data_IF_166185072711
#
_entry.id   IF_166185072711
#
_cell.length_a   1.000
_cell.length_b   1.000
_cell.length_c   1.000
_cell.angle_alpha   90.00
_cell.angle_beta   90.00
_cell.angle_gamma   90.00
#
_symmetry.space_group_name_H-M   'P 1'
#
loop_
_entity.id
_entity.type
_entity.pdbx_description
1 polymer ?
#
# COMPACT_ATOMS: atom_id res chain seq x y z
N UNK A 1 -18.42 -34.46 -1.44
CA UNK A 1 -17.39 -34.72 -1.76
C UNK A 1 -15.95 -34.49 -0.88
N UNK A 2 -15.99 -33.57 -0.38
CA UNK A 2 -14.40 -32.90 0.94
C UNK A 2 -14.62 -34.38 1.67
N UNK A 3 -15.60 -35.07 2.16
CA UNK A 3 -15.56 -36.14 2.86
C UNK A 3 -14.46 -37.60 2.71
N UNK A 4 -14.81 -37.68 1.06
CA UNK A 4 -14.27 -38.55 0.12
C UNK A 4 -12.29 -37.87 0.05
N UNK A 5 -12.32 -36.99 0.07
CA UNK A 5 -10.80 -36.81 -0.16
C UNK A 5 -10.27 -37.09 0.86
N UNK A 6 -11.30 -36.58 2.28
CA UNK A 6 -10.43 -36.89 3.82
C UNK A 6 -10.35 -38.19 3.77
N UNK A 7 -11.02 -39.24 3.27
CA UNK A 7 -10.90 -40.84 3.38
C UNK A 7 -9.73 -41.00 2.90
N UNK A 8 -9.56 -40.61 1.89
CA UNK A 8 -8.38 -41.61 1.31
C UNK A 8 -7.29 -41.93 1.46
N UNK A 9 -7.63 -43.20 1.56
CA UNK A 9 -6.40 -44.33 2.38
C UNK A 9 -5.21 -44.41 2.26
N UNK A 10 -5.13 -44.55 0.51
CA UNK A 10 -3.63 -44.87 -0.16
C UNK A 10 -3.71 -44.05 -0.92
N UNK A 11 -2.16 -44.27 -1.56
CA UNK A 11 -1.59 -43.09 -2.60
C UNK A 11 -1.93 -43.25 -3.80
N UNK A 12 -2.57 -43.86 -4.44
CA UNK A 12 -3.18 -44.17 -5.57
C UNK A 12 -4.89 -43.48 -5.40
N UNK A 13 -5.32 -43.29 -4.11
CA UNK A 13 -6.83 -42.44 -3.95
C UNK A 13 -6.37 -40.85 -3.54
N UNK A 14 -5.34 -41.31 -2.35
CA UNK A 14 -4.71 -39.39 -2.42
C UNK A 14 -4.61 -38.81 -3.46
N UNK A 15 -3.70 -39.31 -4.69
CA UNK A 15 -3.14 -38.81 -5.59
C UNK A 15 -4.61 -38.42 -6.32
N UNK A 16 -5.18 -39.56 -7.32
CA UNK A 16 -6.75 -38.64 -7.70
C UNK A 16 -7.45 -37.91 -6.82
N UNK A 17 -7.33 -37.47 -5.70
CA UNK A 17 -8.14 -36.60 -5.02
C UNK A 17 -7.21 -35.23 -4.90
N UNK A 18 -6.11 -35.30 -5.27
CA UNK A 18 -4.80 -33.99 -5.58
C UNK A 18 -5.37 -33.77 -6.48
N UNK A 19 -5.32 -34.52 -7.74
CA UNK A 19 -5.52 -34.23 -9.24
C UNK A 19 -6.92 -33.63 -9.56
N UNK A 20 -8.06 -34.32 -8.49
CA UNK A 20 -9.28 -33.55 -8.91
C UNK A 20 -9.29 -31.96 -8.12
N UNK A 21 -8.53 -31.64 -7.09
CA UNK A 21 -8.62 -31.05 -6.43
C UNK A 21 -7.75 -29.52 -7.25
N UNK A 22 -7.00 -30.15 -8.03
CA UNK A 22 -6.28 -28.90 -9.18
C UNK A 22 -6.92 -28.80 -10.11
N UNK A 23 -7.35 -29.90 -10.68
CA UNK A 23 -7.69 -29.82 -12.16
C UNK A 23 -9.47 -30.47 -12.12
N UNK A 24 -10.00 -30.59 -11.45
CA UNK A 24 -11.79 -31.16 -11.33
C UNK A 24 -12.56 -29.86 -11.37
N UNK A 25 -13.41 -29.48 -12.00
CA UNK A 25 -14.77 -28.51 -11.86
C UNK A 25 -15.10 -28.33 -11.11
N UNK A 26 -14.82 -29.21 -9.67
CA UNK A 26 -15.43 -28.69 -8.59
C UNK A 26 -14.16 -28.49 -7.55
N UNK A 27 -12.98 -28.45 -8.05
CA UNK A 27 -11.87 -28.62 -6.56
C UNK A 27 -12.15 -27.42 -6.06
N UNK A 28 -12.18 -26.11 -6.45
CA UNK A 28 -12.25 -24.97 -5.73
C UNK A 28 -13.10 -24.52 -4.56
N UNK A 29 -14.42 -25.19 -5.22
CA UNK A 29 -15.22 -25.17 -3.98
C UNK A 29 -14.56 -25.99 -2.94
N UNK A 30 -14.44 -27.59 -3.32
CA UNK A 30 -14.27 -28.20 -2.35
C UNK A 30 -13.22 -28.04 -1.13
N UNK A 31 -12.36 -27.80 -1.94
CA UNK A 31 -11.03 -26.57 -1.30
C UNK A 31 -11.46 -25.76 -0.38
N UNK A 32 -12.60 -24.86 -0.10
CA UNK A 32 -13.03 -23.97 0.37
C UNK A 32 -13.96 -25.17 1.53
N UNK A 33 -14.22 -25.99 1.57
CA UNK A 33 -15.12 -26.78 2.19
C UNK A 33 -14.14 -27.36 3.11
N UNK A 34 -13.27 -28.15 2.47
CA UNK A 34 -11.89 -28.82 3.20
C UNK A 34 -11.39 -27.63 4.25
N UNK A 35 -11.06 -26.61 4.13
CA UNK A 35 -10.69 -25.50 4.93
C UNK A 35 -11.29 -25.01 6.10
N UNK A 36 -12.22 -24.65 5.68
CA UNK A 36 -13.38 -24.60 6.44
C UNK A 36 -13.79 -25.38 7.18
N UNK A 37 -13.74 -26.86 7.28
CA UNK A 37 -13.85 -27.72 7.95
C UNK A 37 -12.70 -28.23 9.03
N UNK A 38 -11.04 -27.45 8.93
CA UNK A 38 -9.87 -27.63 9.54
C UNK A 38 -9.31 -28.85 8.79
N UNK A 39 -7.60 -28.66 8.70
CA UNK A 39 -7.36 -30.13 7.90
C UNK A 39 -6.77 -31.09 9.15
N UNK A 40 -6.45 -30.37 10.46
CA UNK A 40 -5.93 -31.09 11.22
C UNK A 40 -6.63 -32.67 11.60
N UNK A 41 -5.74 -33.77 11.95
CA UNK A 41 -5.97 -35.13 12.21
C UNK A 41 -6.14 -35.80 10.71
N UNK A 42 -6.41 -34.87 9.74
CA UNK A 42 -6.37 -35.98 8.22
C UNK A 42 -5.18 -35.72 7.42
N UNK A 43 -4.80 -36.77 6.27
CA UNK A 43 -4.03 -36.36 5.41
C UNK A 43 -3.46 -35.65 5.07
N UNK A 44 -4.29 -34.58 4.93
CA UNK A 44 -4.19 -33.43 3.92
C UNK A 44 -3.72 -32.35 5.25
N UNK A 45 -3.14 -32.36 6.08
CA UNK A 45 -2.84 -31.55 6.92
C UNK A 45 -0.88 -31.15 6.97
N UNK A 46 -0.39 -32.43 6.59
CA UNK A 46 0.80 -32.40 5.77
C UNK A 46 1.07 -32.94 4.25
N UNK A 47 -0.06 -32.32 3.59
CA UNK A 47 -0.01 -32.78 2.29
C UNK A 47 1.23 -32.18 0.97
N UNK A 48 2.04 -31.71 1.12
CA UNK A 48 3.25 -31.07 0.76
C UNK A 48 4.31 -32.06 0.66
N UNK A 49 4.35 -33.27 1.97
CA UNK A 49 5.12 -34.25 2.51
C UNK A 49 4.45 -35.38 1.91
N UNK A 50 3.48 -35.79 1.31
CA UNK A 50 2.61 -36.78 1.29
C UNK A 50 3.18 -37.53 -0.62
N UNK A 51 3.33 -38.65 -0.40
CA UNK A 51 4.23 -39.18 -1.44
C UNK A 51 3.25 -38.90 -2.98
N UNK A 52 1.87 -38.92 -2.75
CA UNK A 52 1.04 -38.57 -3.79
C UNK A 52 1.25 -37.12 -4.21
N UNK A 53 1.62 -36.11 -3.62
CA UNK A 53 1.67 -35.13 -4.17
C UNK A 53 2.98 -34.37 -4.84
N UNK A 54 3.96 -35.53 -4.40
CA UNK A 54 5.40 -35.20 -5.52
C UNK A 54 5.04 -35.93 -6.52
N UNK A 55 4.21 -36.58 -6.42
CA UNK A 55 4.01 -37.36 -8.18
C UNK A 55 3.12 -36.56 -9.26
N UNK A 56 2.24 -35.25 -8.94
CA UNK A 56 1.68 -34.63 -9.60
C UNK A 56 2.81 -33.33 -10.60
N UNK A 57 2.40 -33.18 -11.51
CA UNK A 57 2.68 -32.45 -12.42
C UNK A 57 3.14 -30.97 -11.24
N UNK A 58 4.25 -30.52 -12.08
CA UNK A 58 4.87 -28.58 -11.66
C UNK A 58 3.32 -27.94 -11.36
N UNK A 59 2.85 -28.02 -12.89
CA UNK A 59 1.73 -26.88 -12.51
C UNK A 59 0.60 -27.69 -11.98
N UNK A 60 0.26 -28.99 -11.51
CA UNK A 60 -0.33 -29.18 -10.60
C UNK A 60 -0.33 -28.90 -9.24
N UNK A 61 0.93 -28.62 -8.94
CA UNK A 61 1.47 -28.25 -7.30
C UNK A 61 1.34 -27.00 -7.14
N UNK A 62 1.46 -26.25 -7.70
CA UNK A 62 1.60 -24.40 -7.77
C UNK A 62 0.21 -24.30 -7.83
N UNK A 63 -0.43 -24.71 -8.15
CA UNK A 63 -2.47 -24.71 -8.14
C UNK A 63 -2.87 -24.91 -6.86
N UNK A 64 -2.37 -26.29 -5.88
CA UNK A 64 -2.46 -26.59 -4.83
C UNK A 64 -1.99 -25.89 -4.05
N UNK A 65 -0.67 -25.37 -4.11
CA UNK A 65 0.08 -24.81 -3.09
C UNK A 65 -0.37 -23.32 -2.87
N UNK A 66 -1.14 -22.86 -4.47
CA UNK A 66 -2.12 -21.34 -4.61
C UNK A 66 -2.99 -21.37 -3.19
N UNK A 67 -3.85 -22.85 -2.99
CA UNK A 67 -4.78 -23.24 -2.05
C UNK A 67 -4.50 -23.52 -0.78
N UNK A 68 -3.08 -23.96 0.12
CA UNK A 68 -3.06 -24.53 0.31
C UNK A 68 -1.90 -23.73 1.52
N UNK A 69 -1.38 -22.69 1.06
CA UNK A 69 -0.50 -22.04 1.52
C UNK A 69 1.09 -22.75 1.58
N UNK A 70 2.35 -22.25 1.71
CA UNK A 70 3.42 -22.51 1.65
C UNK A 70 3.43 -23.09 3.25
N UNK A 71 3.11 -24.34 3.63
CA UNK A 71 2.89 -25.21 5.04
C UNK A 71 4.64 -25.79 5.02
N UNK A 72 5.81 -25.28 4.87
CA UNK A 72 6.73 -25.63 5.58
C UNK A 72 6.41 -25.97 7.15
N UNK A 73 6.45 -26.69 8.15
CA UNK A 73 6.43 -25.93 9.22
C UNK A 73 7.74 -25.37 9.00
N UNK A 74 7.42 -24.45 9.55
CA UNK A 74 8.22 -22.98 10.29
C UNK A 74 8.40 -23.75 11.57
N UNK A 75 9.92 -23.99 12.25
CA UNK A 75 10.14 -23.80 13.15
C UNK A 75 9.36 -22.89 14.28
N UNK A 76 8.23 -23.18 15.18
CA UNK A 76 8.29 -22.26 15.71
C UNK A 76 9.12 -21.32 16.44
N UNK A 77 9.30 -20.43 15.93
CA UNK A 77 10.34 -19.78 16.18
C UNK A 77 10.20 -19.53 17.94
N UNK A 78 11.25 -19.71 18.77
CA UNK A 78 11.00 -19.98 20.29
C UNK A 78 10.83 -18.36 19.80
N UNK A 79 9.67 -18.02 20.82
CA UNK A 79 8.64 -16.29 20.90
C UNK A 79 10.36 -15.47 21.01
N UNK A 80 10.46 -14.74 20.00
CA UNK A 80 11.42 -13.99 19.37
C UNK A 80 11.64 -13.12 21.04
N UNK A 81 12.79 -12.87 21.44
CA UNK A 81 12.81 -12.64 22.68
C UNK A 81 12.30 -10.76 22.92
N UNK A 82 11.42 -10.60 23.22
CA UNK A 82 10.94 -8.98 23.07
C UNK A 82 12.47 -8.05 22.76
N UNK A 83 12.21 -7.46 21.95
CA UNK A 83 13.39 -6.40 21.90
C UNK A 83 13.95 -5.74 23.33
N UNK A 84 15.02 -5.59 23.86
CA UNK A 84 15.10 -5.28 25.08
C UNK A 84 15.24 -4.07 25.12
N UNK A 85 15.14 -3.61 23.71
CA UNK A 85 15.05 -1.93 24.22
C UNK A 85 13.51 -1.55 23.82
N UNK A 86 13.03 -0.64 24.46
CA UNK A 86 11.54 -0.07 25.12
C UNK A 86 11.51 0.57 23.76
N UNK A 87 10.39 0.19 23.34
CA UNK A 87 9.30 1.14 21.78
C UNK A 87 10.03 2.94 21.87
N UNK A 88 10.25 3.54 22.87
CA UNK A 88 10.48 4.66 23.35
C UNK A 88 12.07 5.20 23.30
N UNK A 89 13.17 3.83 23.25
CA UNK A 89 14.71 3.86 23.57
C UNK A 89 14.76 4.02 21.54
N UNK A 90 13.84 3.27 21.06
CA UNK A 90 14.10 3.11 19.34
C UNK A 90 13.52 4.65 18.68
N UNK A 91 12.30 4.37 19.12
CA UNK A 91 11.51 5.66 18.31
C UNK A 91 12.62 7.03 18.80
N UNK A 92 12.98 6.76 19.52
CA UNK A 92 14.31 8.16 19.90
C UNK A 92 15.50 7.94 19.57
N UNK A 93 15.88 6.59 18.90
CA UNK A 93 17.54 6.80 18.37
C UNK A 93 16.85 6.83 16.51
N UNK A 94 15.84 6.56 16.33
CA UNK A 94 15.37 6.93 14.70
C UNK A 94 15.20 8.01 14.85
N UNK A 95 15.05 8.89 15.48
CA UNK A 95 14.69 10.21 15.81
C UNK A 95 15.95 11.24 16.00
N UNK A 96 17.09 10.60 16.45
CA UNK A 96 18.35 11.32 16.81
C UNK A 96 19.01 11.66 15.57
N UNK A 97 19.19 9.98 15.21
CA UNK A 97 19.72 9.37 13.54
C UNK A 97 18.59 10.75 12.73
N UNK A 98 17.56 10.74 12.51
CA UNK A 98 16.80 11.67 11.66
C UNK A 98 17.38 12.69 11.61
N UNK A 99 17.29 13.72 12.58
CA UNK A 99 17.83 14.87 12.83
C UNK A 99 19.39 14.78 12.06
N UNK A 100 20.56 14.13 11.97
CA UNK A 100 21.67 14.10 11.54
C UNK A 100 21.41 13.60 9.95
N UNK A 101 20.98 12.97 9.59
CA UNK A 101 20.75 12.42 8.28
C UNK A 101 20.04 12.56 7.25
N UNK A 102 19.21 13.24 7.98
CA UNK A 102 17.63 14.37 7.05
C UNK A 102 17.80 14.83 5.93
N UNK A 103 18.94 15.82 5.66
CA UNK A 103 18.92 16.13 4.07
C UNK A 103 19.52 15.56 3.14
N UNK A 104 20.37 14.08 3.74
CA UNK A 104 20.82 13.03 2.37
C UNK A 104 19.64 12.28 2.49
N UNK A 105 18.98 12.05 3.05
CA UNK A 105 18.22 10.89 3.23
C UNK A 105 16.84 11.14 2.65
N UNK A 106 16.40 12.49 2.80
CA UNK A 106 15.18 13.14 2.16
C UNK A 106 15.37 13.39 0.76
N UNK A 107 16.64 13.99 0.17
CA UNK A 107 17.03 14.06 -1.51
C UNK A 107 16.88 12.47 -2.01
N UNK A 108 17.55 11.33 -1.30
CA UNK A 108 17.43 9.97 -1.56
C UNK A 108 16.44 9.70 -2.49
N UNK A 109 15.02 9.29 -1.19
CA UNK A 109 14.29 9.28 -0.99
C UNK A 109 13.21 10.37 -2.63
N UNK A 110 13.45 11.28 -2.38
CA UNK A 110 12.93 12.51 -4.05
C UNK A 110 13.35 11.66 -4.70
N UNK A 111 14.50 11.20 -4.84
CA UNK A 111 15.43 10.70 -6.44
C UNK A 111 14.32 9.30 -6.44
N UNK A 112 14.20 9.02 -5.59
CA UNK A 112 13.17 7.56 -5.80
C UNK A 112 11.95 7.60 -6.28
N UNK A 113 11.15 8.44 -5.57
CA UNK A 113 9.84 9.09 -5.96
C UNK A 113 9.38 9.54 -7.03
N UNK A 114 10.16 10.40 -7.18
CA UNK A 114 9.49 11.84 -8.20
C UNK A 114 10.38 11.27 -9.24
N UNK A 115 9.85 11.90 -10.85
CA UNK A 115 10.49 11.58 -11.85
C UNK A 115 11.45 13.28 -12.00
N UNK A 116 11.80 13.70 -11.52
CA UNK A 116 12.24 14.92 -11.62
C UNK A 116 13.64 15.17 -10.45
N UNK A 117 13.24 14.37 -9.34
CA UNK A 117 14.46 14.20 -8.43
C UNK A 117 14.51 14.99 -7.10
N UNK A 118 12.76 15.86 -7.10
CA UNK A 118 12.53 16.44 -5.72
C UNK A 118 10.80 16.74 -6.05
N UNK A 119 10.29 17.17 -4.83
CA UNK A 119 8.73 17.02 -4.73
C UNK A 119 8.28 18.21 -5.95
N UNK A 120 6.85 17.86 -6.61
CA UNK A 120 6.40 18.36 -7.61
C UNK A 120 6.25 20.04 -6.98
N UNK A 121 6.52 20.74 -7.91
CA UNK A 121 5.74 22.09 -8.06
C UNK A 121 4.67 22.87 -7.14
N UNK A 122 3.71 22.60 -6.34
CA UNK A 122 2.46 22.59 -5.63
C UNK A 122 1.78 24.00 -5.84
N UNK A 123 2.74 25.21 -5.54
CA UNK A 123 2.05 26.45 -5.18
C UNK A 123 2.16 27.58 -6.36
N UNK A 124 2.36 27.33 -7.76
CA UNK A 124 1.82 28.19 -8.78
C UNK A 124 0.55 28.78 -9.07
N UNK A 125 0.06 30.13 -8.81
CA UNK A 125 -0.45 30.89 -8.58
C UNK A 125 -1.39 30.57 -10.24
N UNK A 126 -0.61 30.65 -11.20
CA UNK A 126 -0.90 30.83 -12.81
C UNK A 126 -1.55 29.40 -12.93
N UNK A 127 -1.98 28.23 -12.34
CA UNK A 127 -2.74 27.27 -12.54
C UNK A 127 -2.41 26.70 -14.51
N UNK A 128 -1.05 26.82 -14.72
CA UNK A 128 -0.37 26.45 -15.87
C UNK A 128 -0.60 25.04 -16.31
N UNK A 129 -0.44 24.59 -17.43
CA UNK A 129 -0.05 23.08 -17.71
C UNK A 129 0.69 22.53 -16.95
N UNK A 130 1.95 22.71 -16.37
CA UNK A 130 2.91 22.43 -15.63
C UNK A 130 2.78 22.73 -14.42
N UNK A 131 1.90 23.40 -13.75
CA UNK A 131 1.31 23.30 -12.14
C UNK A 131 0.33 21.99 -12.17
N UNK A 132 -0.52 21.96 -13.28
CA UNK A 132 -1.60 20.14 -13.38
C UNK A 132 -0.59 19.61 -13.45
N UNK A 133 0.22 19.35 -14.35
CA UNK A 133 1.33 18.15 -14.08
C UNK A 133 1.87 17.64 -12.90
N UNK A 134 2.45 18.67 -11.90
CA UNK A 134 2.74 18.42 -10.90
C UNK A 134 1.94 18.17 -10.18
N UNK A 135 1.30 18.55 -9.91
CA UNK A 135 -0.39 18.00 -8.93
C UNK A 135 -1.16 16.78 -9.35
N UNK A 136 -0.82 16.27 -10.86
CA UNK A 136 -0.84 15.23 -11.52
C UNK A 136 0.01 14.02 -11.27
N UNK A 137 1.46 14.64 -11.14
CA UNK A 137 2.56 13.65 -10.55
C UNK A 137 2.17 13.14 -9.18
N UNK A 138 1.30 14.11 -8.15
CA UNK A 138 1.56 13.65 -6.70
C UNK A 138 0.70 12.65 -6.46
N UNK A 139 -0.62 12.98 -7.66
CA UNK A 139 -1.95 12.16 -7.22
C UNK A 139 -1.55 10.66 -8.07
N UNK A 140 -0.81 10.47 -9.40
CA UNK A 140 -0.37 8.82 -9.75
C UNK A 140 0.32 8.46 -8.35
N UNK A 141 1.09 9.09 -7.95
CA UNK A 141 1.68 8.54 -6.95
C UNK A 141 1.16 7.82 -5.88
N UNK A 142 0.09 8.84 -5.45
CA UNK A 142 -0.64 7.97 -4.33
C UNK A 142 -1.40 7.10 -4.89
N UNK A 143 -2.13 7.37 -6.27
CA UNK A 143 -3.12 6.30 -6.67
C UNK A 143 -2.10 4.69 -6.39
N UNK A 144 -0.57 4.86 -6.84
CA UNK A 144 -0.17 3.70 -6.99
C UNK A 144 0.42 2.53 -5.52
N UNK A 145 -0.24 3.69 -4.73
CA UNK A 145 0.37 2.94 -3.03
C UNK A 145 -0.68 1.63 -2.80
N UNK A 146 -1.63 1.46 -3.64
CA UNK A 146 -2.71 0.54 -3.77
C UNK A 146 -1.91 -0.52 -4.32
N UNK A 147 -0.88 -0.40 -5.17
CA UNK A 147 -0.26 -1.27 -5.89
C UNK A 147 0.85 -2.38 -4.56
N UNK A 148 0.72 -3.80 -4.54
CA UNK A 148 1.41 -4.66 -3.42
C UNK A 148 2.59 -4.58 -4.40
N UNK A 149 3.58 -5.46 -4.00
CA UNK A 149 4.80 -5.71 -4.22
C UNK A 149 5.79 -5.00 -5.19
N UNK A 150 5.50 -3.65 -4.78
CA UNK A 150 6.02 -2.84 -5.96
C UNK A 150 7.24 -1.76 -5.83
N UNK A 151 8.22 -1.13 -6.31
CA UNK A 151 8.93 -0.34 -5.35
C UNK A 151 8.80 0.89 -6.07
N UNK A 152 9.49 2.08 -4.83
CA UNK A 152 8.79 3.45 -5.61
C UNK A 152 9.60 4.19 -7.25
N UNK A 153 10.74 3.18 -7.22
CA UNK A 153 11.17 3.73 -8.24
C UNK A 153 10.12 3.32 -9.70
N UNK A 154 9.90 2.36 -9.53
CA UNK A 154 8.44 1.83 -10.53
C UNK A 154 8.06 2.44 -10.83
N UNK A 155 7.01 2.82 -9.34
CA UNK A 155 5.90 3.92 -10.41
C UNK A 155 6.90 5.75 -10.30
N UNK A 156 7.95 5.77 -9.95
CA UNK A 156 8.73 7.08 -11.12
C UNK A 156 8.96 6.70 -12.32
N UNK A 157 9.37 5.61 -12.50
CA UNK A 157 9.66 5.27 -13.82
C UNK A 157 8.71 5.07 -15.29
N UNK A 158 7.60 4.77 -14.07
CA UNK A 158 6.32 4.82 -14.74
C UNK A 158 5.96 6.51 -15.36
N UNK A 159 5.52 7.65 -14.44
CA UNK A 159 5.22 8.69 -14.65
C UNK A 159 6.08 9.29 -15.44
N UNK A 160 7.47 9.36 -15.33
CA UNK A 160 8.61 9.55 -16.35
C UNK A 160 8.18 8.99 -17.47
N UNK A 161 7.95 8.01 -17.95
CA UNK A 161 8.12 7.21 -19.10
C UNK A 161 6.19 7.95 -19.82
N UNK A 162 5.31 8.04 -18.84
CA UNK A 162 4.01 9.08 -19.09
C UNK A 162 4.60 10.32 -19.65
N UNK A 163 5.25 11.17 -19.10
CA UNK A 163 5.91 12.49 -19.41
C UNK A 163 6.63 12.55 -20.90
N UNK A 164 7.56 11.76 -20.95
CA UNK A 164 8.83 11.55 -21.90
C UNK A 164 7.71 10.91 -23.58
N UNK A 165 6.16 10.05 -22.72
CA UNK A 165 5.73 10.17 -24.32
C UNK A 165 4.26 11.47 -24.45
N UNK A 166 4.26 12.27 -23.31
CA UNK A 166 3.32 13.28 -23.48
C UNK A 166 1.66 12.86 -22.79
N UNK A 167 2.19 11.35 -22.45
CA UNK A 167 0.72 11.39 -21.63
C UNK A 167 0.28 11.59 -20.62
N UNK A 168 1.30 12.38 -19.98
CA UNK A 168 1.55 13.00 -18.59
C UNK A 168 0.52 14.92 -19.19
N UNK A 169 0.96 14.88 -19.88
CA UNK A 169 0.19 16.37 -20.62
C UNK A 169 -1.30 16.14 -21.04
N UNK A 170 -1.72 15.08 -21.37
CA UNK A 170 -2.97 14.45 -21.78
C UNK A 170 -3.98 14.13 -20.14
N UNK A 171 -2.84 14.06 -19.21
CA UNK A 171 -3.99 13.68 -17.96
C UNK A 171 -3.86 14.69 -16.94
N UNK A 172 -2.96 16.21 -17.59
CA UNK A 172 -3.16 17.17 -16.82
C UNK A 172 -4.18 18.48 -17.39
N UNK A 173 -4.69 17.88 -18.85
CA UNK A 173 -5.31 18.45 -19.20
C UNK A 173 -6.53 19.60 -18.48
N UNK A 174 -7.42 20.42 -18.12
CA UNK A 174 -8.46 20.76 -17.91
C UNK A 174 -9.85 20.50 -19.04
N UNK A 175 -9.32 20.62 -20.08
CA UNK A 175 -10.38 20.38 -21.41
C UNK A 175 -10.41 18.43 -21.92
N UNK A 176 -11.37 18.59 -22.26
CA UNK A 176 -12.06 16.82 -22.16
C UNK A 176 -11.84 16.69 -24.04
N UNK A 177 -10.58 15.78 -24.32
CA UNK A 177 -10.53 15.59 -25.40
C UNK A 177 -10.26 13.90 -25.15
N UNK A 178 -11.79 12.76 -25.07
CA UNK A 178 -11.76 11.70 -25.85
C UNK A 178 -10.59 10.95 -26.65
N UNK A 179 -10.31 11.52 -27.57
CA UNK A 179 -9.63 11.31 -29.13
C UNK A 179 -8.03 10.91 -28.60
N UNK A 180 -7.58 12.08 -27.63
CA UNK A 180 -5.82 11.94 -27.00
C UNK A 180 -5.94 11.04 -25.38
N UNK A 181 -7.02 10.68 -24.85
CA UNK A 181 -7.27 9.82 -24.06
C UNK A 181 -7.52 8.41 -24.75
N UNK A 182 -7.52 8.04 -25.84
CA UNK A 182 -8.17 6.73 -26.99
C UNK A 182 -6.79 6.68 -27.43
N UNK A 183 -5.45 7.49 -27.60
CA UNK A 183 -4.72 7.62 -28.36
C UNK A 183 -3.22 6.78 -27.69
N UNK A 184 -3.33 7.40 -25.90
CA UNK A 184 -2.49 6.53 -25.08
C UNK A 184 -2.73 5.56 -25.13
N UNK A 185 -3.86 4.62 -24.93
CA UNK A 185 -4.58 3.62 -24.96
C UNK A 185 -3.61 2.52 -25.81
N UNK A 186 -3.97 3.24 -27.38
CA UNK A 186 -3.46 3.35 -28.79
C UNK A 186 -1.63 2.74 -28.79
N UNK A 187 -1.43 3.74 -28.03
CA UNK A 187 0.24 4.24 -28.08
C UNK A 187 1.03 3.02 -27.28
N UNK A 188 -0.07 3.30 -26.12
CA UNK A 188 1.00 2.05 -25.20
C UNK A 188 0.58 0.29 -26.19
N UNK A 189 -0.20 0.43 -26.60
CA UNK A 189 -0.26 -1.38 -27.17
C UNK A 189 0.48 -0.94 -29.01
N UNK A 190 0.65 -0.31 -29.58
CA UNK A 190 1.55 -0.27 -30.72
C UNK A 190 2.98 -0.12 -30.26
N UNK A 191 3.24 0.11 -29.26
CA UNK A 191 5.04 0.12 -28.67
C UNK A 191 5.48 -1.22 -28.86
N UNK A 192 4.51 -2.50 -28.46
CA UNK A 192 5.00 -3.49 -28.13
C UNK A 192 5.71 -4.91 -29.03
N UNK A 193 6.87 -4.11 -28.52
CA UNK A 193 8.11 -4.87 -29.95
C UNK A 193 8.67 -5.36 -28.49
N UNK A 194 8.99 -4.98 -26.89
CA UNK A 194 9.68 -5.68 -25.93
C UNK A 194 8.43 -5.94 -24.97
N UNK A 195 8.31 -6.62 -23.73
CA UNK A 195 7.72 -7.49 -23.11
C UNK A 195 6.97 -6.31 -22.48
N UNK A 196 5.44 -6.55 -21.99
CA UNK A 196 4.89 -5.78 -21.29
C UNK A 196 5.04 -5.11 -19.94
N UNK A 197 5.91 -4.02 -20.24
CA UNK A 197 6.50 -3.19 -19.01
C UNK A 197 5.16 -2.31 -18.78
N UNK A 198 5.22 -1.84 -17.40
CA UNK A 198 3.76 -1.13 -16.53
C UNK A 198 2.49 -1.65 -16.98
N UNK A 199 1.87 -2.78 -17.57
CA UNK A 199 0.60 -3.04 -17.86
C UNK A 199 0.08 -3.01 -16.66
N UNK A 200 0.97 -3.34 -15.27
CA UNK A 200 -0.15 -3.26 -14.21
C UNK A 200 -0.01 -1.81 -13.71
N UNK A 201 -0.03 -0.62 -14.21
CA UNK A 201 0.09 0.54 -13.62
C UNK A 201 -0.51 1.40 -15.01
N UNK A 202 -0.91 0.59 -16.76
CA UNK A 202 -1.76 1.08 -17.37
C UNK A 202 -3.29 0.57 -16.68
N UNK A 203 -2.86 -0.71 -15.72
CA UNK A 203 -4.48 -1.23 -15.44
C UNK A 203 -5.22 0.23 -14.65
N UNK A 204 -4.48 0.92 -14.20
CA UNK A 204 -4.60 2.00 -13.22
C UNK A 204 -5.48 3.46 -14.01
N UNK A 205 -5.05 2.92 -15.36
CA UNK A 205 -6.20 4.24 -15.99
C UNK A 205 -7.36 4.79 -16.37
N UNK A 206 -8.30 3.30 -15.40
CA UNK A 206 -9.40 3.68 -15.31
C UNK A 206 -9.82 4.79 -13.70
N UNK A 207 -8.57 4.85 -13.26
CA UNK A 207 -8.71 5.47 -12.06
C UNK A 207 -7.87 7.26 -11.83
N UNK A 208 -6.99 7.06 -13.29
CA UNK A 208 -6.54 8.30 -13.55
C UNK A 208 -7.25 9.01 -14.34
N UNK A 209 -7.89 8.40 -15.39
CA UNK A 209 -9.63 9.33 -15.78
C UNK A 209 -9.96 10.07 -14.89
N UNK A 210 -10.33 9.47 -13.69
CA UNK A 210 -11.77 10.50 -13.12
C UNK A 210 -10.67 11.43 -12.36
N UNK A 211 -9.46 11.24 -11.62
CA UNK A 211 -8.48 12.01 -11.25
C UNK A 211 -8.17 13.05 -12.09
N UNK A 212 -7.92 13.08 -13.39
CA UNK A 212 -7.85 13.89 -14.38
C UNK A 212 -8.99 15.26 -14.50
N UNK A 213 -10.36 14.03 -14.62
CA UNK A 213 -11.19 15.11 -14.28
C UNK A 213 -11.80 15.91 -13.52
N UNK A 214 -11.14 15.59 -12.51
CA UNK A 214 -11.45 16.17 -11.44
C UNK A 214 -10.85 16.60 -10.70
N UNK A 215 -9.27 17.32 -11.05
CA UNK A 215 -8.26 17.22 -10.72
C UNK A 215 -8.17 18.80 -9.59
N UNK A 216 -8.87 19.87 -10.03
CA UNK A 216 -8.71 20.94 -9.20
C UNK A 216 -10.08 20.87 -8.05
N UNK A 217 -11.06 19.88 -8.25
CA UNK A 217 -12.10 19.49 -7.18
C UNK A 217 -11.36 18.83 -5.54
N UNK A 218 -10.28 18.16 -6.42
CA UNK A 218 -9.44 17.35 -5.86
C UNK A 218 -8.21 18.08 -5.11
N UNK A 219 -7.41 18.88 -5.65
CA UNK A 219 -6.69 19.79 -5.23
C UNK A 219 -7.28 20.97 -4.09
N UNK A 220 -8.67 21.09 -4.69
CA UNK A 220 -9.93 22.21 -3.06
C UNK A 220 -9.44 21.57 -2.27
N UNK A 221 -10.03 20.22 -2.33
CA UNK A 221 -10.91 19.37 -1.23
C UNK A 221 -9.34 18.86 -0.07
N UNK A 222 -8.22 18.86 -0.60
CA UNK A 222 -6.85 18.57 0.35
C UNK A 222 -6.67 19.79 0.65
N UNK A 223 -6.46 21.05 0.01
CA UNK A 223 -5.39 22.35 0.74
C UNK A 223 -7.25 22.91 1.61
N UNK A 224 -8.49 22.40 1.96
CA UNK A 224 -9.47 22.72 2.34
C UNK A 224 -9.18 22.71 4.27
N UNK A 225 -8.56 21.48 4.13
CA UNK A 225 -8.02 21.00 5.61
C UNK A 225 -7.64 22.43 6.41
N UNK A 226 -6.91 23.34 5.40
CA UNK A 226 -6.66 24.70 6.40
C UNK A 226 -8.04 25.57 6.83
N UNK A 227 -8.99 25.30 6.27
CA UNK A 227 -10.27 25.81 6.78
C UNK A 227 -11.34 25.24 7.40
N UNK A 228 -12.12 26.36 8.13
CA UNK A 228 -13.06 26.37 8.79
C UNK A 228 -13.29 24.89 9.54
N UNK A 229 -14.01 24.07 8.84
CA UNK A 229 -14.69 22.69 9.66
C UNK A 229 -13.22 21.98 9.67
N UNK A 230 -12.31 21.88 9.37
CA UNK A 230 -11.09 21.07 9.57
C UNK A 230 -10.49 21.00 10.98
N UNK A 231 -10.71 22.93 11.39
CA UNK A 231 -9.59 23.53 12.65
C UNK A 231 -10.12 22.62 14.00
N UNK A 232 -10.56 21.70 13.96
CA UNK A 232 -11.00 20.17 14.53
C UNK A 232 -10.36 18.85 14.38
N UNK A 233 -10.15 17.99 15.18
CA UNK A 233 -9.94 16.78 14.50
C UNK A 233 -11.26 16.18 13.76
N UNK A 234 -10.82 15.53 12.62
CA UNK A 234 -11.25 15.20 11.73
C UNK A 234 -10.61 13.55 10.95
N UNK A 235 -11.98 12.78 10.56
CA UNK A 235 -11.18 11.36 9.43
C UNK A 235 -11.03 11.80 8.11
N UNK A 236 -10.18 11.42 7.74
CA UNK A 236 -9.79 11.66 6.51
C UNK A 236 -10.55 11.75 5.45
N UNK A 237 -11.55 10.83 5.74
CA UNK A 237 -12.64 10.04 4.73
C UNK A 237 -13.52 11.14 4.86
N UNK A 238 -13.84 12.22 5.92
CA UNK A 238 -14.43 13.63 5.76
C UNK A 238 -14.40 14.42 4.37
N UNK A 239 -12.71 14.12 4.43
CA UNK A 239 -11.67 15.36 3.63
C UNK A 239 -12.10 14.72 1.87
N UNK A 240 -11.73 12.90 1.82
CA UNK A 240 -12.09 12.96 0.55
C UNK A 240 -13.18 11.80 -0.19
N UNK A 241 -14.47 11.97 0.77
CA UNK A 241 -15.69 11.50 0.69
C UNK A 241 -16.61 12.77 0.46
N UNK A 242 -15.92 13.99 -0.66
CA UNK A 242 -16.52 15.00 -1.45
C UNK A 242 -18.08 14.98 -1.63
N UNK A 243 -18.98 13.98 -2.29
CA UNK A 243 -20.11 13.92 -2.20
C UNK A 243 -21.11 13.83 -1.60
N UNK A 244 -20.35 12.70 -0.56
CA UNK A 244 -21.19 12.57 0.78
C UNK A 244 -20.71 13.50 1.82
N UNK A 245 -19.69 14.34 2.31
CA UNK A 245 -19.34 14.92 3.31
C UNK A 245 -20.84 16.46 3.39
N UNK A 246 -20.79 16.72 4.03
CA UNK A 246 -22.17 18.02 4.68
C UNK A 246 -21.19 18.88 4.78
N UNK A 247 -19.95 19.07 4.64
CA UNK A 247 -18.75 20.34 4.30
C UNK A 247 -19.32 20.80 2.70
N UNK A 248 -19.03 19.56 2.08
CA UNK A 248 -18.99 20.55 0.78
C UNK A 248 -19.85 20.37 0.27
N UNK A 249 -21.43 20.23 0.62
CA UNK A 249 -22.94 20.78 0.47
C UNK A 249 -22.78 22.17 -0.02
N UNK A 250 -23.43 22.61 -0.93
CA UNK A 250 -23.86 23.56 -1.92
C UNK A 250 -21.95 24.24 -2.49
N UNK A 251 -21.31 24.15 -2.54
CA UNK A 251 -19.99 24.92 -2.88
C UNK A 251 -19.49 24.07 -3.90
N UNK A 252 -20.04 23.56 -4.63
CA UNK A 252 -19.71 22.88 -6.32
C UNK A 252 -18.90 21.80 -6.56
N UNK A 253 -18.42 21.53 -5.49
CA UNK A 253 -17.03 20.01 -5.74
C UNK A 253 -18.07 19.15 -5.61
N UNK A 254 -18.05 18.33 -6.92
CA UNK A 254 -18.89 17.13 -7.33
C UNK A 254 -18.15 15.94 -7.93
N UNK A 255 -17.26 15.89 -7.20
CA UNK A 255 -15.73 14.84 -7.41
C UNK A 255 -16.44 13.46 -7.25
N UNK A 256 -16.00 12.39 -8.02
CA UNK A 256 -16.04 10.96 -6.89
C UNK A 256 -15.21 10.74 -5.30
N UNK A 257 -15.35 9.88 -4.76
CA UNK A 257 -15.06 9.80 -3.55
C UNK A 257 -13.28 9.35 -3.94
N UNK A 258 -12.45 9.83 -2.93
CA UNK A 258 -10.82 9.46 -3.62
C UNK A 258 -10.52 8.18 -2.85
N UNK A 259 -11.12 7.55 -1.67
CA UNK A 259 -10.96 6.85 -0.79
C UNK A 259 -10.55 5.45 -1.05
N UNK A 260 -11.42 4.37 -2.00
CA UNK A 260 -11.84 3.71 -2.76
C UNK A 260 -10.33 3.60 -3.52
N UNK A 261 -10.31 4.86 -4.32
CA UNK A 261 -9.08 4.90 -5.69
C UNK A 261 -7.55 5.03 -4.78
N UNK A 262 -7.35 5.66 -3.99
CA UNK A 262 -6.32 5.74 -3.44
C UNK A 262 -5.78 5.26 -2.33
N UNK A 263 -6.53 4.78 -1.55
CA UNK A 263 -6.42 3.46 -0.32
C UNK A 263 -5.78 4.26 0.68
N UNK A 264 -4.75 4.00 1.36
CA UNK A 264 -3.58 4.43 2.48
C UNK A 264 -2.51 6.11 1.19
N UNK A 265 -2.59 5.83 -0.15
CA UNK A 265 -2.13 6.99 -0.99
C UNK A 265 -3.21 8.42 -0.35
N UNK A 266 -4.28 8.45 0.23
CA UNK A 266 -4.54 9.67 0.50
C UNK A 266 -3.63 10.27 1.89
N UNK A 267 -3.11 9.04 2.63
CA UNK A 267 -2.07 10.18 3.64
C UNK A 267 -0.49 10.24 3.26
N UNK A 268 -0.50 9.32 2.25
CA UNK A 268 0.82 10.36 1.24
C UNK A 268 0.66 11.53 0.70
N UNK A 269 -0.70 11.70 0.21
CA UNK A 269 -0.96 13.20 -0.36
C UNK A 269 -0.92 14.79 0.77
N UNK A 270 -1.63 13.67 1.69
CA UNK A 270 -1.83 15.10 2.95
C UNK A 270 -0.23 15.29 3.90
N UNK A 271 0.62 14.21 3.73
CA UNK A 271 2.09 13.86 4.09
C UNK A 271 2.58 15.20 3.94
N UNK A 272 2.69 14.61 2.30
CA UNK A 272 3.22 15.86 1.26
C UNK A 272 2.77 17.32 1.15
N UNK A 273 1.96 17.22 1.15
CA UNK A 273 0.80 18.91 1.37
C UNK A 273 1.68 19.59 2.70
N UNK A 274 1.65 18.84 3.99
CA UNK A 274 1.95 19.39 5.12
C UNK A 274 3.99 19.33 5.04
N UNK A 275 4.67 18.20 4.10
CA UNK A 275 6.12 18.95 4.21
C UNK A 275 6.50 19.86 3.28
N UNK A 276 5.64 19.91 2.25
CA UNK A 276 5.56 21.47 1.25
C UNK A 276 4.99 22.57 2.31
N UNK A 277 4.47 22.31 3.51
CA UNK A 277 3.68 23.49 3.74
C UNK A 277 2.81 24.37 3.26
N UNK A 278 1.94 23.67 2.76
CA UNK A 278 0.71 24.07 2.19
C UNK A 278 -0.30 23.67 3.15
N UNK A 279 -0.20 22.66 3.86
CA UNK A 279 -1.03 22.69 5.03
C UNK A 279 -0.58 22.87 6.36
N UNK A 280 -0.88 23.98 7.11
CA UNK A 280 -0.02 23.68 7.90
C UNK A 280 -1.09 23.73 9.54
N UNK A 281 -2.45 23.04 9.28
CA UNK A 281 -2.90 22.37 10.37
C UNK A 281 -2.53 21.45 10.91
N UNK A 282 -2.46 21.25 12.30
CA UNK A 282 -1.71 20.31 13.57
C UNK A 282 -3.03 19.42 13.48
N UNK A 283 -4.20 19.24 12.91
CA UNK A 283 -4.91 18.05 12.64
C UNK A 283 -4.51 17.58 12.03
N UNK A 284 -4.08 17.52 10.53
CA UNK A 284 -3.45 16.87 9.82
C UNK A 284 -2.76 15.52 10.18
N UNK A 285 -1.59 15.95 11.15
CA UNK A 285 -0.51 15.24 11.38
C UNK A 285 -0.53 13.40 11.79
N UNK A 286 -2.23 13.35 12.24
CA UNK A 286 -2.54 12.14 12.54
C UNK A 286 -2.76 11.07 11.10
N UNK A 287 -2.74 11.88 10.20
CA UNK A 287 -3.51 11.50 8.78
C UNK A 287 -1.83 11.39 7.85
N UNK A 288 -0.85 11.76 8.47
CA UNK A 288 0.22 12.08 7.77
C UNK A 288 1.70 10.85 7.47
N UNK A 289 0.80 9.60 8.29
CA UNK A 289 1.66 8.29 8.12
C UNK A 289 1.40 7.28 7.48
N UNK A 290 1.92 6.99 6.31
CA UNK A 290 1.97 5.97 5.01
C UNK A 290 1.64 4.42 6.11
N UNK A 291 0.76 4.17 6.45
CA UNK A 291 0.73 3.05 6.64
C UNK A 291 0.93 1.46 5.67
N UNK A 292 1.95 1.82 5.14
CA UNK A 292 2.20 0.49 4.36
C UNK A 292 2.64 -0.70 4.90
N UNK A 293 2.77 -1.91 4.86
CA UNK A 293 2.95 -2.76 5.22
C UNK A 293 4.36 -3.18 6.34
N UNK A 294 5.21 -2.56 5.72
CA UNK A 294 7.07 -2.65 6.57
C UNK A 294 6.73 -1.57 7.52
N UNK A 295 6.07 -0.91 7.54
CA UNK A 295 6.40 0.06 8.52
C UNK A 295 5.42 -0.53 10.10
N UNK A 296 4.12 -0.98 9.31
CA UNK A 296 3.27 -1.36 10.52
C UNK A 296 3.63 -2.87 11.03
N UNK A 297 4.50 -3.51 10.54
CA UNK A 297 5.70 -4.24 10.82
C UNK A 297 6.77 -4.00 11.35
N UNK A 298 7.37 -2.62 11.50
CA UNK A 298 8.15 -2.20 12.21
C UNK A 298 7.80 -1.80 13.69
N UNK A 299 6.99 -1.05 13.44
CA UNK A 299 5.93 -0.44 14.89
C UNK A 299 5.28 -1.66 15.37
N UNK A 300 4.86 -3.04 14.66
CA UNK A 300 4.68 -3.83 15.65
C UNK A 300 5.25 -4.85 16.10
N UNK A 301 6.85 -4.86 15.73
CA UNK A 301 7.53 -5.23 16.34
C UNK A 301 7.85 -4.56 17.77
N UNK A 302 7.81 -3.48 17.87
CA UNK A 302 8.37 -3.00 18.98
C UNK A 302 6.92 -2.02 19.80
N UNK A 303 6.47 -2.58 19.47
CA UNK A 303 4.90 -3.40 20.50
C UNK A 303 3.71 -2.25 20.36
N UNK A 304 3.79 -1.61 18.97
CA UNK A 304 2.34 -1.21 18.31
C UNK A 304 1.46 -2.35 18.04
N UNK A 305 0.85 -2.99 19.04
CA UNK A 305 0.23 -4.20 18.88
C UNK A 305 -1.23 -3.92 18.35
N UNK A 306 -2.10 -2.42 18.56
CA UNK A 306 -3.30 -2.19 17.85
C UNK A 306 -3.49 -2.21 16.25
N UNK A 307 -1.48 -1.96 15.47
CA UNK A 307 -1.92 -2.13 14.23
C UNK A 307 -2.49 -3.46 13.85
N UNK A 308 -2.71 -4.62 14.38
CA UNK A 308 -3.17 -5.91 14.43
C UNK A 308 -4.21 -5.85 13.94
N UNK A 309 -5.78 -5.42 14.67
CA UNK A 309 -6.76 -4.73 14.18
C UNK A 309 -6.95 -4.38 12.83
N UNK A 310 -8.00 -4.99 12.49
CA UNK A 310 -8.82 -5.30 11.64
C UNK A 310 -9.63 -3.66 11.04
N UNK A 311 -9.09 -2.64 10.61
CA UNK A 311 -9.53 -1.05 10.44
C UNK A 311 -9.37 -0.89 8.48
N UNK A 312 -9.70 0.25 7.91
CA UNK A 312 -9.11 0.53 6.92
C UNK A 312 -7.84 0.86 6.46
N UNK A 313 -7.11 0.37 5.65
CA UNK A 313 -5.85 0.67 5.47
C UNK A 313 -5.26 2.22 6.16
N UNK A 314 -6.14 3.40 5.52
CA UNK A 314 -5.60 4.58 5.62
C UNK A 314 -5.93 5.35 7.61
N UNK A 315 -6.59 4.31 8.00
CA UNK A 315 -6.95 4.78 9.42
C UNK A 315 -5.86 4.32 10.30
N UNK A 316 -5.30 3.57 10.01
CA UNK A 316 -4.29 3.10 11.20
C UNK A 316 -2.73 4.43 10.85
N UNK A 317 -2.80 4.85 10.04
CA UNK A 317 -2.37 6.27 10.09
C UNK A 317 -2.28 7.10 11.33
N UNK A 318 -3.41 7.18 11.97
CA UNK A 318 -3.85 7.42 13.50
C UNK A 318 -3.28 7.02 14.54
N UNK A 319 -3.45 5.25 14.34
CA UNK A 319 -2.66 4.49 15.40
C UNK A 319 -1.30 4.51 15.59
N UNK A 320 -0.92 4.93 14.46
CA UNK A 320 0.81 5.24 14.01
C UNK A 320 1.24 6.15 14.20
N UNK A 321 0.50 7.65 14.44
CA UNK A 321 0.68 8.80 14.88
C UNK A 321 0.20 9.08 16.46
N UNK A 322 -0.59 7.94 16.81
CA UNK A 322 -0.42 8.10 18.85
C UNK A 322 0.00 6.98 19.16
N UNK A 323 1.13 6.32 18.73
CA UNK A 323 1.81 5.59 19.31
C UNK A 323 2.91 6.16 19.31
N UNK A 324 3.57 6.87 18.02
CA UNK A 324 4.90 7.73 18.04
C UNK A 324 5.07 8.85 19.08
N UNK A 325 3.36 9.48 18.84
CA UNK A 325 3.71 10.35 19.76
C UNK A 325 3.31 10.61 21.44
N UNK A 326 3.24 9.39 21.84
CA UNK A 326 3.18 8.68 23.45
C UNK A 326 4.84 8.49 23.62
N UNK A 327 5.92 8.28 22.93
CA UNK A 327 6.79 7.76 23.10
C UNK A 327 7.70 9.56 22.34
N UNK A 328 7.43 10.21 21.45
CA UNK A 328 8.41 10.66 21.35
C UNK A 328 8.01 12.51 21.45
N UNK A 329 6.30 12.24 21.57
CA UNK A 329 6.03 14.07 22.06
C UNK A 329 5.78 14.12 21.11
N UNK A 330 4.42 15.35 20.90
CA UNK A 330 4.38 15.57 19.86
C UNK A 330 4.96 16.40 18.46
N UNK A 331 5.83 17.27 18.64
CA UNK A 331 6.54 17.89 17.60
C UNK A 331 7.90 17.18 17.58
N UNK A 332 8.51 16.18 18.14
CA UNK A 332 9.45 15.03 17.59
C UNK A 332 8.77 13.75 16.87
N UNK A 333 7.64 14.19 16.99
CA UNK A 333 6.96 13.03 16.36
C UNK A 333 6.31 13.51 14.84
N UNK A 334 6.66 14.40 14.87
CA UNK A 334 6.42 14.75 12.74
C UNK A 334 7.79 14.23 12.21
N UNK A 335 9.03 14.51 12.92
CA UNK A 335 9.98 13.98 12.00
C UNK A 335 11.03 14.89 11.23
N UNK A 336 10.50 16.35 11.75
CA UNK A 336 10.83 17.11 11.12
C UNK A 336 10.18 18.01 10.18
N UNK A 337 8.60 17.15 10.39
CA UNK A 337 7.53 17.19 8.90
C UNK A 337 7.90 16.54 7.98
N UNK A 338 8.34 15.34 8.07
CA UNK A 338 8.57 14.06 7.25
C UNK A 338 7.66 12.75 7.64
N UNK A 339 7.28 12.83 8.42
CA UNK A 339 6.51 11.95 9.43
C UNK A 339 6.76 10.30 9.40
N UNK A 340 6.57 9.14 8.68
CA UNK A 340 6.61 8.01 8.48
C UNK A 340 8.09 7.59 7.10
N UNK A 341 8.69 9.18 6.49
CA UNK A 341 9.33 8.73 5.52
C UNK A 341 10.62 8.33 6.41
N UNK A 342 11.42 8.19 7.65
CA UNK A 342 12.32 7.47 8.31
C UNK A 342 11.97 6.13 8.94
N UNK A 343 10.56 5.77 9.42
CA UNK A 343 9.96 4.36 10.11
C UNK A 343 9.86 3.73 8.55
N UNK A 344 9.74 4.22 7.18
CA UNK A 344 10.11 3.32 6.08
C UNK A 344 11.48 3.12 5.74
N UNK A 345 12.31 4.09 5.84
CA UNK A 345 13.88 3.84 5.66
C UNK A 345 14.27 3.01 6.59
N UNK A 346 13.93 2.78 8.14
CA UNK A 346 14.44 1.69 8.81
C UNK A 346 13.83 0.51 7.92
N UNK A 347 12.60 0.49 7.73
CA UNK A 347 12.42 -0.92 7.68
C UNK A 347 12.71 -1.40 6.29
N UNK A 348 13.47 -0.45 5.70
CA UNK A 348 13.83 -1.00 4.20
C UNK A 348 15.53 -1.33 4.07
N UNK A 349 16.03 -0.56 5.58
CA UNK A 349 17.43 -0.98 5.32
C UNK A 349 17.98 -1.82 6.60
N UNK A 350 18.52 -3.26 6.35
CA UNK A 350 18.52 -4.44 7.16
C UNK A 350 19.99 -3.58 8.21
N UNK A 351 20.69 -2.72 7.89
CA UNK A 351 22.00 -2.15 8.60
C UNK A 351 21.49 -0.72 9.47
N UNK A 352 20.00 -0.52 9.43
CA UNK A 352 19.46 0.93 10.25
C UNK A 352 19.13 -0.37 11.37
N UNK A 353 18.29 -1.41 10.88
CA UNK A 353 17.67 -2.05 11.70
C UNK A 353 18.77 -2.55 13.31
N UNK A 354 19.75 -3.15 12.37
CA UNK A 354 20.58 -3.59 13.28
C UNK A 354 21.10 -2.78 13.74
N UNK A 355 21.59 -1.13 13.86
CA UNK A 355 21.70 -0.56 14.78
C UNK A 355 20.44 0.33 15.46
N UNK A 356 19.23 -0.12 15.45
CA UNK A 356 18.31 0.36 16.01
C UNK A 356 17.93 -0.48 16.97
N UNK A 357 17.80 -2.08 16.23
CA UNK A 357 16.93 -3.29 17.08
C UNK A 357 18.25 -4.17 17.29
N UNK A 358 17.67 -4.48 18.86
CA UNK A 358 18.79 -5.65 19.41
C UNK A 358 19.23 -6.99 18.72
N UNK A 359 17.89 -7.45 17.34
CA UNK A 359 17.93 -8.34 17.07
C UNK A 359 17.71 -8.46 15.35
N UNK A 360 18.67 -8.91 14.60
CA UNK A 360 18.38 -8.41 13.07
C UNK A 360 17.22 -8.71 12.42
N UNK A 361 15.66 -9.09 12.76
CA UNK A 361 15.15 -9.74 11.80
C UNK A 361 13.53 -9.10 12.12
N UNK A 362 13.02 -7.90 11.09
CA UNK A 362 11.65 -8.01 11.59
C UNK A 362 10.61 -9.15 10.62
N UNK A 363 11.11 -9.89 10.14
CA UNK A 363 10.27 -10.95 9.64
C UNK A 363 10.17 -12.02 11.08
N UNK A 364 11.03 -12.10 11.47
CA UNK A 364 10.81 -13.07 13.16
C UNK A 364 9.68 -12.74 13.83
N UNK A 365 9.51 -11.58 13.82
CA UNK A 365 8.84 -10.71 15.10
C UNK A 365 7.37 -10.73 14.69
N UNK A 366 7.12 -10.35 13.43
CA UNK A 366 5.35 -10.27 12.92
C UNK A 366 4.97 -11.91 12.24
N UNK A 367 4.05 -12.31 12.96
CA UNK A 367 4.02 -13.81 12.09
C UNK A 367 2.73 -13.30 11.05
N UNK A 368 2.92 -14.09 10.18
CA UNK A 368 1.91 -13.93 8.47
C UNK A 368 1.12 -13.00 8.45
N UNK A 369 0.37 -12.92 9.37
CA UNK A 369 -1.14 -11.63 10.05
C UNK A 369 -1.25 -10.74 8.85
N UNK A 370 -0.28 -9.98 8.81
CA UNK A 370 0.28 -8.61 8.23
C UNK A 370 0.76 -8.93 6.60
N UNK A 371 0.49 -10.26 5.92
CA UNK A 371 0.99 -10.42 4.65
C UNK A 371 -0.29 -10.39 3.53
N UNK A 372 -1.35 -10.30 3.99
CA UNK A 372 -2.37 -10.99 2.89
C UNK A 372 -3.61 -9.64 2.59
N UNK A 373 -2.96 -8.16 3.00
CA UNK A 373 -4.15 -7.13 2.58
C UNK A 373 -4.12 -6.16 1.60
N UNK A 374 -2.65 -6.05 0.96
CA UNK A 374 -2.70 -5.37 0.15
C UNK A 374 -3.06 -5.88 -1.30
N UNK A 375 -3.63 -6.92 -1.63
CA UNK A 375 -3.43 -7.33 -2.70
C UNK A 375 -4.85 -6.91 -3.23
N UNK A 376 -6.54 -6.70 -2.25
CA UNK A 376 -7.79 -7.10 -2.55
C UNK A 376 -8.52 -5.79 -2.31
N UNK A 377 -8.23 -4.61 -3.48
CA UNK A 377 -9.64 -3.91 -3.35
C UNK A 377 -10.35 -4.90 -4.78
N UNK A 378 -10.99 -5.73 -4.06
CA UNK A 378 -12.21 -5.99 -4.88
C UNK A 378 -12.81 -5.25 -5.37
N UNK A 379 -13.63 -4.17 -6.39
CA UNK A 379 -14.66 -4.01 -6.85
C UNK A 379 -15.71 -4.81 -6.41
N UNK A 380 -15.99 -4.96 -5.50
CA UNK A 380 -17.22 -5.57 -4.85
C UNK A 380 -18.18 -4.13 -4.49
N UNK A 381 -19.50 -3.69 -5.40
CA UNK A 381 -20.23 -2.98 -5.36
C UNK A 381 -21.42 -3.42 -4.80
N UNK A 382 -21.74 -2.31 -3.87
CA UNK A 382 -22.71 -2.12 -2.75
C UNK A 382 -24.19 -2.72 -4.20
#
# INVERSE_FOLDING_TARGET
MASWVRSAADNATRKAALEYLSDGEQGRPIQGELLRGGLTGTWLANVFIDPAFQELSPAQKFRLAEFWGPVTPLPVPPAAPASTASAGDVLHAIHTWWLKEHSSQIRQYELRVYPNGGLPCLDDENQTLAFRKDWMTLFLVALMHTMGRTIAEQHRDFIAMCDAKGWLGTFAQSERDAQSWIAVIEQYWKDKLDDSKYLQWMKQFVCIYPVSQFLDGYIEVFLSVNRGDFQRPFSLTEVTNTRASSKFQGGGVSAPPLSRMMGMGQCFVLRELVRKRLIDNPHAHEHCFVPVARVRKLLVAIGCDELLNKERPWEWSRTIHRFVVRHLGGEAATFLGDFDIPLQLVADDEQLQAQFFATPSLDSAVGEQLRDEDDAISFEGE
#
